data_IF_106965995068
#
_entry.id   IF_106965995068
#
_cell.length_a   1.000
_cell.length_b   1.000
_cell.length_c   1.000
_cell.angle_alpha   90.00
_cell.angle_beta   90.00
_cell.angle_gamma   90.00
#
_symmetry.space_group_name_H-M   'P 1'
#
loop_
_entity.id
_entity.type
_entity.pdbx_description
1 polymer ?
#
# COMPACT_ATOMS: atom_id res chain seq x y z
N UNK A 1 -13.51 -4.44 -30.99
CA UNK A 1 -12.80 -5.17 -29.26
C UNK A 1 -13.76 -4.47 -28.56
N UNK A 2 -15.10 -5.06 -28.42
CA UNK A 2 -16.02 -4.95 -27.43
C UNK A 2 -15.99 -4.55 -26.19
N UNK A 3 -16.54 -3.30 -25.61
CA UNK A 3 -15.86 -2.93 -24.02
C UNK A 3 -17.36 -3.40 -23.53
N UNK A 4 -17.54 -4.42 -23.05
CA UNK A 4 -18.75 -4.85 -22.25
C UNK A 4 -18.31 -4.43 -20.80
N UNK A 5 -18.52 -3.52 -20.33
CA UNK A 5 -18.38 -2.81 -18.85
C UNK A 5 -19.40 -3.14 -18.04
N UNK A 6 -19.66 -4.40 -17.64
CA UNK A 6 -20.60 -4.37 -16.52
C UNK A 6 -20.62 -3.41 -15.80
N UNK A 7 -21.15 -1.75 -15.94
CA UNK A 7 -20.90 -1.29 -14.70
C UNK A 7 -22.12 -0.73 -13.48
N UNK A 8 -23.00 -1.98 -13.62
CA UNK A 8 -24.24 -2.24 -12.79
C UNK A 8 -24.58 -2.58 -11.53
N UNK A 9 -23.33 -3.49 -10.74
CA UNK A 9 -23.73 -3.96 -9.39
C UNK A 9 -24.00 -2.82 -8.78
N UNK A 10 -25.15 -2.45 -8.50
CA UNK A 10 -26.07 -2.01 -7.57
C UNK A 10 -26.30 -3.21 -6.92
N UNK A 11 -25.43 -3.05 -6.00
CA UNK A 11 -25.79 -4.36 -4.68
C UNK A 11 -27.05 -3.58 -3.84
N UNK A 12 -28.20 -3.77 -4.75
CA UNK A 12 -29.47 -3.53 -3.58
C UNK A 12 -29.50 -4.40 -2.53
N UNK A 13 -28.73 -4.33 -1.00
CA UNK A 13 -28.80 -5.36 -0.30
C UNK A 13 -30.35 -5.16 0.22
N UNK A 14 -30.68 -5.56 -0.18
CA UNK A 14 -32.89 -5.51 0.39
C UNK A 14 -32.91 -6.37 1.54
N UNK A 15 -32.82 -5.74 2.66
CA UNK A 15 -33.23 -6.26 4.02
C UNK A 15 -34.11 -7.02 3.75
N UNK A 16 -34.65 -8.36 4.08
CA UNK A 16 -35.26 -9.32 4.30
C UNK A 16 -36.16 -8.67 5.56
N UNK A 17 -37.93 -8.48 5.20
CA UNK A 17 -38.66 -8.02 5.85
C UNK A 17 -38.40 -9.13 7.24
N UNK A 18 -38.53 -8.34 8.09
CA UNK A 18 -38.29 -9.00 9.22
C UNK A 18 -37.00 -8.53 10.23
N UNK A 19 -36.26 -8.09 9.49
CA UNK A 19 -34.69 -8.00 10.43
C UNK A 19 -34.95 -6.14 11.07
N UNK A 20 -34.70 -5.92 12.15
CA UNK A 20 -34.64 -5.13 13.19
C UNK A 20 -33.71 -4.37 12.24
N UNK A 21 -34.02 -2.66 11.63
CA UNK A 21 -33.30 -2.13 11.11
C UNK A 21 -32.50 -1.39 11.64
N UNK A 22 -32.55 -1.19 12.81
CA UNK A 22 -31.23 -1.24 14.25
C UNK A 22 -30.25 -1.74 14.21
N UNK A 23 -30.47 -2.75 14.44
CA UNK A 23 -29.44 -3.80 14.47
C UNK A 23 -28.60 -3.98 13.31
N UNK A 24 -29.31 -4.14 12.10
CA UNK A 24 -28.35 -4.28 10.68
C UNK A 24 -27.95 -2.65 10.77
N UNK A 25 -28.12 -1.76 11.24
CA UNK A 25 -27.36 -0.41 11.05
C UNK A 25 -25.71 -0.58 11.60
N UNK A 26 -26.33 -1.03 13.16
CA UNK A 26 -24.93 -0.82 14.00
C UNK A 26 -24.26 -2.04 13.84
N UNK A 27 -24.77 -3.26 12.97
CA UNK A 27 -23.82 -4.27 12.63
C UNK A 27 -22.68 -4.16 11.47
N UNK A 28 -23.60 -2.99 10.28
CA UNK A 28 -23.01 -2.50 9.18
C UNK A 28 -22.05 -1.77 9.39
N UNK A 29 -22.17 -0.48 10.58
CA UNK A 29 -21.15 0.38 10.73
C UNK A 29 -19.96 -0.73 11.36
N UNK A 30 -20.19 -1.22 12.26
CA UNK A 30 -18.62 -2.13 13.00
C UNK A 30 -18.17 -2.87 11.89
N UNK A 31 -18.99 -3.85 11.04
CA UNK A 31 -18.28 -3.94 9.98
C UNK A 31 -18.02 -3.34 8.91
N UNK A 32 -17.94 -2.32 8.22
CA UNK A 32 -17.38 -1.10 7.86
C UNK A 32 -16.35 -0.41 8.50
N UNK A 33 -15.85 -0.32 9.91
CA UNK A 33 -14.75 0.19 10.39
C UNK A 33 -13.80 -0.85 10.71
N UNK A 34 -14.33 -2.37 11.38
CA UNK A 34 -13.26 -3.27 10.96
C UNK A 34 -12.91 -3.50 9.69
N UNK A 35 -13.51 -2.92 8.62
CA UNK A 35 -13.07 -3.32 7.12
C UNK A 35 -11.96 -2.15 6.85
N UNK A 36 -12.15 -1.16 7.34
CA UNK A 36 -11.51 0.02 7.53
C UNK A 36 -10.24 0.12 7.96
N UNK A 37 -10.47 -0.81 9.57
CA UNK A 37 -9.15 -0.96 10.26
C UNK A 37 -8.24 -2.13 9.52
N UNK A 38 -8.99 -2.94 9.45
CA UNK A 38 -7.98 -4.22 8.45
C UNK A 38 -7.31 -3.62 7.36
N UNK A 39 -7.72 -2.56 6.66
CA UNK A 39 -7.15 -2.02 5.25
C UNK A 39 -5.97 -1.60 5.65
N UNK A 40 -5.99 -0.30 6.65
CA UNK A 40 -5.16 0.60 6.89
C UNK A 40 -3.85 -0.06 7.55
N UNK A 41 -4.45 -1.44 8.55
CA UNK A 41 -3.19 -2.03 9.33
C UNK A 41 -2.57 -3.10 8.03
N UNK A 42 -2.83 -3.58 7.20
CA UNK A 42 -2.53 -4.18 6.35
C UNK A 42 -1.76 -3.39 5.23
N UNK A 43 -1.91 -1.94 5.00
CA UNK A 43 -1.48 -1.12 4.33
C UNK A 43 -0.31 -0.59 4.98
N UNK A 44 0.14 -0.09 6.61
CA UNK A 44 0.68 0.21 7.29
C UNK A 44 1.97 -0.83 7.15
N UNK A 45 1.58 -1.76 8.05
CA UNK A 45 2.04 -3.35 7.45
C UNK A 45 2.93 -3.38 6.33
N UNK A 46 2.56 -3.16 5.20
CA UNK A 46 3.13 -3.34 3.97
C UNK A 46 4.26 -2.43 4.03
N UNK A 47 4.17 -1.05 3.99
CA UNK A 47 4.73 0.29 4.13
C UNK A 47 6.19 0.17 4.98
N UNK A 48 5.76 -0.73 6.21
CA UNK A 48 6.95 -0.84 7.23
C UNK A 48 7.89 -1.97 6.60
N UNK A 49 7.28 -3.23 6.02
CA UNK A 49 7.92 -3.92 5.12
C UNK A 49 9.24 -3.20 4.35
N UNK A 50 8.73 -2.26 3.87
CA UNK A 50 9.91 -1.65 2.28
C UNK A 50 11.30 -1.54 3.41
N UNK A 51 12.22 -1.89 2.60
CA UNK A 51 13.41 -1.94 2.54
C UNK A 51 14.36 -0.56 3.01
N UNK A 52 13.61 0.53 3.62
CA UNK A 52 14.04 1.70 3.69
C UNK A 52 14.33 1.97 4.95
N UNK A 53 15.50 2.96 5.29
CA UNK A 53 16.23 3.55 6.14
C UNK A 53 15.29 3.48 7.65
N UNK A 54 14.19 4.42 7.13
CA UNK A 54 13.56 5.61 8.32
C UNK A 54 12.37 4.34 8.96
N UNK A 55 11.97 2.90 7.94
CA UNK A 55 10.77 2.19 8.97
C UNK A 55 11.43 0.61 8.83
N UNK A 56 10.96 -0.50 9.86
CA UNK A 56 11.22 -1.65 10.30
C UNK A 56 12.24 -2.35 9.57
N UNK A 57 11.10 -2.78 8.19
CA UNK A 57 11.53 -3.48 7.01
C UNK A 57 13.03 -3.12 6.89
N UNK A 58 13.34 -1.72 6.80
CA UNK A 58 14.72 -1.37 6.57
C UNK A 58 16.10 -2.06 7.39
N UNK A 59 15.40 -1.59 8.75
CA UNK A 59 16.09 -2.04 9.87
C UNK A 59 16.27 -3.12 9.69
N UNK A 60 15.39 -3.91 9.73
CA UNK A 60 15.65 -5.44 9.63
C UNK A 60 16.47 -6.29 8.63
N UNK A 61 17.06 -5.31 7.22
CA UNK A 61 17.82 -5.44 5.96
C UNK A 61 18.69 -4.99 6.78
N UNK A 62 18.57 -4.35 7.16
CA UNK A 62 20.14 -3.58 7.80
C UNK A 62 20.90 -4.81 8.50
N UNK A 63 20.17 -5.21 9.45
CA UNK A 63 20.39 -5.99 10.38
C UNK A 63 21.17 -7.69 10.00
N UNK A 64 20.22 -7.90 8.75
CA UNK A 64 20.90 -8.81 8.22
C UNK A 64 22.34 -8.86 6.96
N UNK A 65 22.17 -7.53 6.61
CA UNK A 65 23.37 -7.14 5.39
C UNK A 65 24.65 -7.22 6.54
N UNK A 66 24.14 -7.14 7.85
CA UNK A 66 25.10 -6.49 8.88
C UNK A 66 25.73 -8.25 9.57
N UNK A 67 24.87 -8.95 9.43
CA UNK A 67 25.37 -10.70 9.44
C UNK A 67 25.67 -11.19 8.77
N UNK A 68 25.37 -10.43 7.40
CA UNK A 68 26.09 -11.40 6.23
C UNK A 68 27.09 -11.28 5.82
N UNK A 69 27.69 -9.58 5.59
CA UNK A 69 28.55 -8.86 5.40
C UNK A 69 29.53 -9.11 6.62
N UNK A 70 30.59 -9.70 7.10
CA UNK A 70 31.95 -8.94 8.19
C UNK A 70 32.12 -7.91 7.99
N UNK A 71 32.13 -7.21 6.89
CA UNK A 71 32.29 -5.59 6.46
C UNK A 71 31.31 -4.75 6.63
N UNK A 72 31.29 -3.93 8.08
CA UNK A 72 30.13 -3.05 8.53
C UNK A 72 30.21 -1.74 7.21
N UNK A 73 31.35 -1.52 7.16
CA UNK A 73 31.36 -0.61 5.80
C UNK A 73 30.53 -1.06 4.16
N UNK A 74 30.63 -1.91 3.71
CA UNK A 74 29.91 -2.99 2.60
C UNK A 74 28.90 -2.95 2.75
N UNK A 75 28.23 -3.13 4.38
CA UNK A 75 26.90 -3.52 4.62
C UNK A 75 26.04 -2.30 4.38
N UNK A 76 26.94 -1.57 5.39
CA UNK A 76 25.99 0.16 5.25
C UNK A 76 25.78 0.23 3.67
N UNK A 77 26.82 0.26 2.77
CA UNK A 77 27.04 1.16 1.97
C UNK A 77 25.43 -0.08 0.79
N UNK A 78 25.82 -1.51 0.59
CA UNK A 78 24.57 -1.96 0.28
C UNK A 78 23.40 -1.50 0.66
N UNK A 79 23.09 -1.45 2.04
CA UNK A 79 21.61 -0.75 2.91
C UNK A 79 21.34 -0.16 2.12
N UNK A 80 22.23 1.49 2.21
CA UNK A 80 22.02 2.58 1.41
C UNK A 80 21.72 2.63 0.15
N UNK A 81 22.49 1.76 -0.90
CA UNK A 81 21.84 1.23 -2.15
C UNK A 81 20.26 1.24 -2.63
N UNK A 82 20.23 -0.37 -1.61
CA UNK A 82 18.63 -0.86 -1.62
C UNK A 82 17.95 -0.08 -1.31
N UNK A 83 18.12 0.89 0.30
CA UNK A 83 17.02 1.86 0.59
C UNK A 83 16.52 2.82 -0.98
N UNK A 84 17.98 3.65 -1.36
CA UNK A 84 17.79 4.43 -2.20
C UNK A 84 17.09 4.08 -3.48
N UNK A 85 17.35 2.99 -4.26
CA UNK A 85 16.54 2.16 -5.13
C UNK A 85 14.99 2.26 -4.42
N UNK A 86 14.96 1.51 -3.94
CA UNK A 86 13.52 1.56 -3.20
C UNK A 86 12.76 2.68 -2.97
N UNK A 87 13.08 3.92 -3.23
CA UNK A 87 13.12 5.18 -2.53
C UNK A 87 12.22 5.70 -3.98
N UNK A 88 13.95 5.86 -4.72
CA UNK A 88 13.29 6.25 -6.23
C UNK A 88 12.42 5.19 -6.97
N UNK A 89 12.06 4.05 -7.06
CA UNK A 89 11.12 3.51 -7.54
C UNK A 89 9.70 3.68 -7.05
N UNK A 90 9.36 3.92 -5.59
CA UNK A 90 8.60 4.62 -5.38
C UNK A 90 8.02 6.34 -5.53
N UNK A 91 9.10 6.83 -5.99
CA UNK A 91 8.78 8.43 -6.70
C UNK A 91 8.53 8.35 -7.83
N UNK A 92 9.23 7.27 -8.60
CA UNK A 92 9.18 7.36 -10.17
C UNK A 92 7.61 6.52 -10.08
N UNK A 93 7.16 5.80 -9.42
CA UNK A 93 5.84 5.24 -9.51
C UNK A 93 4.94 6.31 -9.51
N UNK A 94 4.76 7.30 -8.60
CA UNK A 94 3.96 7.85 -7.79
C UNK A 94 4.01 9.30 -8.95
N UNK A 95 5.26 9.90 -9.46
CA UNK A 95 5.23 10.67 -10.00
C UNK A 95 5.29 10.85 -11.96
N UNK A 96 5.38 9.67 -11.67
CA UNK A 96 5.50 8.85 -13.38
C UNK A 96 3.77 9.66 -13.63
N UNK A 97 2.50 9.57 -13.88
CA UNK A 97 1.73 10.13 -14.36
C UNK A 97 1.93 11.97 -14.49
N UNK A 98 2.40 12.56 -13.39
CA UNK A 98 2.30 13.56 -13.50
C UNK A 98 3.55 13.97 -14.40
N UNK A 99 4.85 13.58 -14.53
CA UNK A 99 5.61 13.61 -15.58
C UNK A 99 5.40 13.65 -16.91
N UNK A 100 4.07 12.56 -17.25
CA UNK A 100 3.61 11.95 -18.42
C UNK A 100 3.02 13.44 -19.07
N UNK A 101 1.96 14.06 -18.12
CA UNK A 101 1.42 15.16 -18.19
C UNK A 101 2.05 16.08 -18.52
N UNK A 102 3.17 16.70 -17.68
CA UNK A 102 4.04 17.87 -18.19
C UNK A 102 4.71 17.63 -19.69
N UNK A 103 5.16 16.83 -19.89
CA UNK A 103 5.70 16.68 -21.51
C UNK A 103 4.86 16.23 -22.07
N UNK A 104 3.86 16.21 -21.79
CA UNK A 104 2.84 16.28 -23.37
C UNK A 104 2.01 17.63 -23.23
N UNK A 105 2.11 18.17 -22.27
CA UNK A 105 1.97 20.24 -22.41
C UNK A 105 3.25 20.61 -22.40
N UNK A 106 4.49 20.49 -22.76
CA UNK A 106 5.31 21.10 -23.23
C UNK A 106 5.60 21.13 -24.95
N UNK A 107 5.52 19.06 -25.20
CA UNK A 107 6.07 19.04 -26.70
C UNK A 107 4.46 18.55 -27.16
#
# INVERSE_FOLDING_TARGET
SAFIGVTNFANEVKIKDGVNSIFYNIYKWFRDLFKIIGIFSFLIGLVNLLPLGPVDGGQMINTLLSRIFKDQDKAKRRFVQISLITLFLILLSMFYPAILELIKTIF
#
